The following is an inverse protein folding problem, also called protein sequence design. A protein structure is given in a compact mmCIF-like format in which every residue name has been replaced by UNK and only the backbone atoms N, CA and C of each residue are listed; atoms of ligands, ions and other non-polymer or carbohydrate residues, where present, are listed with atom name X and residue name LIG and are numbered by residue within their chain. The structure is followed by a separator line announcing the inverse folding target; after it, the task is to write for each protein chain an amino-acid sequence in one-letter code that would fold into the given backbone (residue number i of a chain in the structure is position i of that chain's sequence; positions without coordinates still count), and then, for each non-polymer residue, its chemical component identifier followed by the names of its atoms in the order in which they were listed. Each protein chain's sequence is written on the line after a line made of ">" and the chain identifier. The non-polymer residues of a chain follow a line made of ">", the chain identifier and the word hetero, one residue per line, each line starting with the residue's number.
data_IF_064518434379
#
_entry.id   IF_064518434379
#
_cell.length_a   1.000
_cell.length_b   1.000
_cell.length_c   1.000
_cell.angle_alpha   90.00
_cell.angle_beta   90.00
_cell.angle_gamma   90.00
#
_symmetry.space_group_name_H-M   'P 1'
#
loop_
_entity.id
_entity.type
_entity.pdbx_description
1 polymer ?
#
# COMPACT_ATOMS: atom_id res chain seq x y z
N UNK A 1 4.35 20.17 -22.23
CA UNK A 1 3.40 19.16 -21.71
C UNK A 1 3.83 19.22 -20.07
N UNK A 2 2.63 19.27 -19.74
CA UNK A 2 3.17 19.38 -17.84
C UNK A 2 3.36 18.19 -17.67
N UNK A 3 4.35 17.75 -16.80
CA UNK A 3 4.72 16.74 -16.08
C UNK A 3 3.58 16.58 -15.04
N UNK A 4 2.09 16.16 -15.54
CA UNK A 4 0.88 15.36 -14.88
C UNK A 4 1.55 14.30 -14.04
N UNK A 5 2.29 14.31 -12.89
CA UNK A 5 2.92 13.18 -11.83
C UNK A 5 1.60 12.25 -11.71
N UNK A 6 2.32 10.94 -12.58
CA UNK A 6 1.44 9.77 -12.28
C UNK A 6 0.62 9.73 -11.25
N UNK A 7 -0.74 9.49 -10.72
CA UNK A 7 -1.19 9.43 -9.55
C UNK A 7 -1.54 7.97 -9.35
N UNK A 8 -1.58 7.69 -8.07
CA UNK A 8 -1.44 6.05 -7.45
C UNK A 8 -3.00 6.30 -7.19
N UNK A 9 -3.72 4.70 -7.58
CA UNK A 9 -4.73 5.27 -6.71
C UNK A 9 -5.22 5.63 -4.98
N UNK A 10 -6.13 5.46 -4.94
CA UNK A 10 -6.77 6.23 -3.58
C UNK A 10 -6.19 4.85 -3.06
N UNK A 11 -5.56 5.18 -1.44
CA UNK A 11 -5.35 4.43 -0.61
C UNK A 11 -6.25 4.01 0.36
N UNK A 12 -7.38 3.94 0.44
CA UNK A 12 -8.32 3.44 0.95
C UNK A 12 -9.49 2.67 0.47
N UNK A 13 -9.66 3.31 -1.01
CA UNK A 13 -11.13 2.34 -1.47
C UNK A 13 -10.37 2.42 -2.81
N UNK A 14 -9.01 2.22 -3.43
CA UNK A 14 -8.20 1.76 -5.10
C UNK A 14 -9.36 2.64 -5.89
N UNK A 15 -10.29 3.37 -5.61
CA UNK A 15 -10.16 4.55 -6.98
C UNK A 15 -9.46 5.27 -7.47
N UNK A 16 -9.30 6.00 -9.26
CA UNK A 16 -8.44 7.11 -8.86
C UNK A 16 -8.77 8.42 -8.14
N UNK A 17 -7.47 9.07 -8.34
CA UNK A 17 -7.78 10.73 -7.90
C UNK A 17 -6.85 11.69 -8.87
N UNK A 18 -7.60 12.62 -8.69
CA UNK A 18 -7.42 13.81 -9.33
C UNK A 18 -6.54 15.11 -8.57
N UNK A 19 -5.62 15.50 -8.99
CA UNK A 19 -5.11 16.93 -8.81
C UNK A 19 -5.77 17.68 -9.20
N UNK A 20 -6.50 19.11 -8.79
CA UNK A 20 -6.81 20.25 -8.84
C UNK A 20 -6.84 21.54 -8.53
N UNK A 21 -6.44 22.63 -8.66
CA UNK A 21 -6.52 23.71 -8.22
C UNK A 21 -8.12 24.31 -7.61
N UNK A 22 -8.12 24.60 -6.36
CA UNK A 22 -9.60 25.15 -5.66
C UNK A 22 -9.68 27.02 -6.40
N UNK A 23 -10.22 26.68 -8.03
CA UNK A 23 -10.92 27.99 -8.44
C UNK A 23 -11.57 28.94 -7.92
N UNK A 24 -12.74 28.96 -6.88
CA UNK A 24 -13.65 29.46 -6.67
C UNK A 24 -12.92 31.08 -5.55
N UNK A 25 -13.03 31.94 -6.24
CA UNK A 25 -13.10 33.24 -5.58
C UNK A 25 -13.16 33.50 -3.90
N UNK A 26 -14.36 32.82 -3.80
CA UNK A 26 -14.94 32.79 -2.34
C UNK A 26 -14.53 31.80 -1.48
N UNK A 27 -13.86 30.81 -1.78
CA UNK A 27 -13.67 29.66 -1.21
C UNK A 27 -12.21 30.57 -0.32
N UNK A 28 -11.77 30.26 0.92
CA UNK A 28 -11.00 30.69 1.56
C UNK A 28 -9.24 30.51 0.93
N UNK A 29 -9.71 28.68 0.53
CA UNK A 29 -8.68 28.37 -0.07
C UNK A 29 -8.63 28.42 -1.60
N UNK A 30 -9.25 29.61 -2.21
CA UNK A 30 -8.73 30.06 -3.28
C UNK A 30 -7.12 29.37 -4.14
N UNK A 31 -6.94 29.41 -5.18
CA UNK A 31 -5.59 29.10 -5.23
C UNK A 31 -4.65 28.31 -5.40
N UNK A 32 -5.44 27.27 -3.71
CA UNK A 32 -4.60 26.09 -3.41
C UNK A 32 -4.70 24.80 -4.52
N UNK A 33 -3.83 23.73 -3.94
CA UNK A 33 -3.77 22.41 -4.93
C UNK A 33 -4.32 21.49 -4.17
N UNK A 34 -4.49 20.50 -4.29
CA UNK A 34 -5.40 19.27 -3.55
C UNK A 34 -5.34 18.11 -5.00
N UNK A 35 -5.02 17.16 -3.83
CA UNK A 35 -5.29 15.43 -4.60
C UNK A 35 -6.59 15.12 -3.93
N UNK A 36 -7.47 14.65 -4.62
CA UNK A 36 -8.50 14.10 -3.80
C UNK A 36 -9.08 12.57 -4.70
N UNK A 37 -9.41 11.89 -3.87
CA UNK A 37 -10.14 10.70 -4.78
C UNK A 37 -11.89 10.87 -5.25
N UNK A 38 -11.70 10.06 -6.58
CA UNK A 38 -12.30 10.24 -6.99
C UNK A 38 -14.28 9.57 -6.41
N UNK A 39 -14.20 9.17 -5.19
CA UNK A 39 -15.36 7.75 -5.07
C UNK A 39 -15.30 8.74 -3.15
N UNK A 40 -14.20 8.48 -2.60
CA UNK A 40 -14.62 8.30 -0.75
C UNK A 40 -13.66 9.69 -0.51
N UNK A 41 -13.84 10.61 -1.09
CA UNK A 41 -13.44 11.68 -0.56
C UNK A 41 -12.12 12.09 0.27
N UNK A 42 -11.53 11.26 0.58
CA UNK A 42 -10.10 10.82 0.53
C UNK A 42 -8.98 12.08 0.21
N UNK A 43 -8.53 13.54 0.55
CA UNK A 43 -7.73 14.13 -0.10
C UNK A 43 -6.65 14.37 0.73
N UNK A 44 -5.62 15.16 -0.19
CA UNK A 44 -4.49 16.05 0.60
C UNK A 44 -4.72 16.88 1.45
N UNK A 45 -3.60 17.92 2.42
CA UNK A 45 -3.76 19.17 2.72
C UNK A 45 -4.09 19.80 1.38
N UNK A 46 -4.35 21.01 1.30
CA UNK A 46 -4.60 22.29 0.46
C UNK A 46 -2.67 22.62 0.64
N UNK A 47 -2.49 22.83 -0.64
CA UNK A 47 -1.17 23.03 -0.84
C UNK A 47 -0.82 24.74 -1.65
N UNK A 48 -0.34 25.86 -1.11
CA UNK A 48 -0.23 26.76 -1.64
C UNK A 48 1.27 27.54 -2.35
N UNK A 49 1.30 28.36 -3.13
CA UNK A 49 3.04 28.77 -3.31
C UNK A 49 3.61 27.45 -4.21
N UNK A 50 4.62 27.07 -3.52
CA UNK A 50 5.96 25.59 -4.60
C UNK A 50 4.55 24.62 -4.00
N UNK A 51 4.03 24.16 -5.76
CA UNK A 51 3.45 22.92 -5.61
C UNK A 51 4.11 21.62 -5.86
N UNK A 52 5.22 21.13 -5.56
CA UNK A 52 5.89 20.44 -6.24
C UNK A 52 5.88 19.40 -4.94
N UNK A 53 6.09 18.05 -5.18
CA UNK A 53 5.95 16.96 -4.17
C UNK A 53 4.52 16.97 -3.88
N UNK A 54 3.07 17.59 -4.06
CA UNK A 54 1.96 16.94 -3.83
C UNK A 54 1.74 15.56 -4.53
N UNK A 55 1.92 15.01 -5.41
CA UNK A 55 1.82 13.81 -6.39
C UNK A 55 2.52 12.84 -5.26
N UNK A 56 4.03 12.72 -4.62
CA UNK A 56 4.81 12.00 -3.87
C UNK A 56 3.99 12.31 -2.73
N UNK A 57 3.64 13.02 -1.86
CA UNK A 57 2.88 12.96 -0.79
C UNK A 57 1.49 12.25 -0.81
N UNK A 58 0.97 12.25 -1.91
CA UNK A 58 0.01 11.05 -2.19
C UNK A 58 0.55 9.65 -2.49
N UNK A 59 1.18 9.61 -3.35
CA UNK A 59 1.94 8.13 -3.86
C UNK A 59 2.46 7.44 -2.91
N UNK A 60 3.21 8.51 -1.99
CA UNK A 60 4.06 7.44 -0.38
C UNK A 60 2.76 6.72 -0.10
N UNK A 61 1.46 7.38 0.30
CA UNK A 61 0.66 6.57 1.09
C UNK A 61 -0.13 5.13 0.79
N UNK A 62 0.10 5.31 -0.70
CA UNK A 62 -0.51 4.20 -1.51
C UNK A 62 0.61 2.56 -1.40
N UNK A 63 1.71 2.87 -1.20
CA UNK A 63 2.85 2.03 -1.34
C UNK A 63 2.78 1.62 0.04
N UNK A 64 1.97 1.60 1.20
CA UNK A 64 1.87 0.90 2.30
C UNK A 64 0.64 -0.11 2.16
N UNK A 65 1.38 -1.57 2.81
CA UNK A 65 -0.16 -2.66 2.66
C UNK A 65 -1.01 -2.38 3.57
N UNK A 66 -0.80 -1.62 4.24
CA UNK A 66 -1.65 -0.97 5.57
C UNK A 66 -2.90 -0.53 5.05
N UNK A 67 -2.42 0.81 3.92
CA UNK A 67 -3.77 1.51 3.00
C UNK A 67 -4.19 0.53 2.26
N UNK A 68 -3.84 -0.26 1.63
CA UNK A 68 -4.32 -1.81 0.74
C UNK A 68 -5.02 -2.81 1.51
N UNK A 69 -5.20 -3.37 2.38
CA UNK A 69 -5.79 -4.10 3.06
C UNK A 69 -6.10 -3.08 4.44
N UNK A 70 -6.23 -2.38 5.20
CA UNK A 70 -5.93 -1.58 6.43
C UNK A 70 -5.43 -2.42 7.37
N UNK A 71 -5.65 -1.88 9.01
CA UNK A 71 -5.42 -2.54 10.01
C UNK A 71 -5.75 -3.94 10.40
N UNK A 72 -6.98 -4.44 9.98
CA UNK A 72 -7.96 -5.74 10.05
C UNK A 72 -7.61 -7.04 8.66
N UNK A 73 -7.05 -5.94 7.50
CA UNK A 73 -6.22 -7.09 6.63
C UNK A 73 -5.01 -7.45 6.55
N UNK A 74 -4.26 -6.76 7.48
CA UNK A 74 -2.64 -6.83 7.89
C UNK A 74 -3.01 -7.93 8.95
N UNK A 75 -3.46 -7.71 10.06
CA UNK A 75 -3.69 -8.66 11.30
C UNK A 75 -4.38 -10.10 10.50
N UNK A 76 -5.51 -10.19 9.41
CA UNK A 76 -5.75 -11.25 8.98
C UNK A 76 -4.67 -12.44 8.29
N UNK A 77 -4.15 -11.41 7.33
CA UNK A 77 -3.18 -11.81 6.66
C UNK A 77 -1.46 -12.25 7.70
N UNK A 78 -1.50 -11.27 8.59
CA UNK A 78 -0.30 -12.19 9.68
C UNK A 78 -0.39 -13.48 10.16
N UNK A 79 -2.16 -13.42 10.21
CA UNK A 79 -2.81 -14.60 11.08
C UNK A 79 -3.19 -15.45 10.33
N UNK A 80 -3.28 -15.46 9.15
CA UNK A 80 -3.34 -16.40 8.11
C UNK A 80 -1.61 -17.06 7.79
N UNK A 81 -0.57 -16.33 8.01
CA UNK A 81 0.50 -16.85 7.65
C UNK A 81 0.96 -17.37 8.92
N UNK A 82 0.79 -16.84 10.00
CA UNK A 82 0.88 -18.06 11.55
C UNK A 82 0.77 -19.03 11.43
N UNK A 83 -0.58 -19.17 10.93
CA UNK A 83 -1.36 -20.63 10.53
C UNK A 83 -0.55 -21.49 9.72
N UNK A 84 0.00 -21.10 8.50
CA UNK A 84 0.32 -21.83 7.35
C UNK A 84 1.81 -22.11 7.94
N UNK A 85 2.36 -21.70 8.88
CA UNK A 85 3.38 -21.65 9.34
C UNK A 85 4.74 -21.10 8.25
N UNK A 86 3.93 -20.07 7.64
CA UNK A 86 5.03 -19.42 6.40
C UNK A 86 5.65 -18.00 7.43
N UNK A 87 5.03 -17.69 8.59
CA UNK A 87 5.59 -16.93 9.44
C UNK A 87 5.65 -17.77 10.64
N UNK A 88 6.91 -17.10 11.44
CA UNK A 88 7.34 -17.90 13.24
C UNK A 88 6.99 -16.64 13.66
N UNK A 89 6.26 -16.95 15.10
CA UNK A 89 6.12 -15.96 15.72
C UNK A 89 6.86 -15.41 16.59
N UNK A 90 8.45 -16.75 17.20
CA UNK A 90 9.65 -16.36 17.80
C UNK A 90 10.71 -16.32 16.82
N UNK A 91 11.56 -15.59 17.09
CA UNK A 91 12.94 -15.50 16.47
C UNK A 91 13.84 -16.60 16.20
N UNK A 92 13.90 -16.63 14.54
CA UNK A 92 14.69 -17.79 14.70
C UNK A 92 16.13 -18.06 14.48
N UNK A 93 16.79 -18.67 14.87
CA UNK A 93 18.10 -18.69 15.05
C UNK A 93 18.77 -18.68 13.08
N UNK A 94 19.98 -18.51 12.43
CA UNK A 94 20.48 -19.16 11.30
C UNK A 94 20.30 -20.28 10.66
N UNK A 95 20.45 -21.36 11.82
CA UNK A 95 20.65 -22.52 11.74
C UNK A 95 19.28 -23.28 11.58
N UNK A 96 17.77 -22.83 12.67
CA UNK A 96 17.45 -22.85 12.21
C UNK A 96 16.33 -22.24 10.87
N UNK A 97 16.79 -21.62 10.23
CA UNK A 97 16.34 -21.07 8.99
C UNK A 97 16.50 -22.25 8.34
N UNK A 98 18.11 -22.41 8.06
CA UNK A 98 18.14 -23.62 7.04
C UNK A 98 17.83 -24.68 7.16
N UNK A 99 17.29 -25.44 8.85
CA UNK A 99 16.50 -26.31 8.31
C UNK A 99 15.54 -26.34 8.30
N UNK A 100 14.70 -25.16 8.56
CA UNK A 100 13.48 -24.67 8.17
C UNK A 100 13.33 -25.10 5.92
N UNK A 101 13.84 -24.68 5.71
CA UNK A 101 14.17 -24.15 4.52
C UNK A 101 14.41 -25.47 3.39
N UNK A 102 15.08 -26.20 4.09
CA UNK A 102 15.10 -27.87 3.73
C UNK A 102 14.51 -28.75 3.84
N UNK A 103 13.50 -28.59 5.29
CA UNK A 103 12.14 -29.35 5.55
C UNK A 103 11.34 -28.98 4.05
N UNK A 104 11.15 -27.47 4.06
CA UNK A 104 10.03 -26.98 3.29
C UNK A 104 10.40 -27.38 1.37
N UNK A 105 11.60 -27.26 1.10
CA UNK A 105 11.88 -28.46 -0.18
C UNK A 105 11.13 -29.16 -0.71
N UNK A 106 11.92 -30.60 0.69
CA UNK A 106 11.63 -31.90 0.79
C UNK A 106 10.40 -31.72 0.76
N UNK A 107 9.13 -31.39 1.74
CA UNK A 107 7.62 -31.10 1.52
C UNK A 107 7.30 -31.36 0.06
N UNK A 108 7.92 -30.29 -0.94
CA UNK A 108 7.27 -30.11 -2.01
C UNK A 108 7.89 -31.42 -3.03
N UNK A 109 9.06 -31.74 -3.16
CA UNK A 109 9.38 -32.44 -3.75
C UNK A 109 8.93 -34.02 -3.41
N UNK A 110 8.09 -34.27 -2.57
CA UNK A 110 7.33 -35.19 -1.95
C UNK A 110 6.05 -35.07 -2.06
N UNK A 111 5.24 -34.14 -1.94
CA UNK A 111 4.20 -33.92 -2.72
C UNK A 111 4.07 -33.94 -4.97
N UNK A 112 5.03 -33.39 -4.84
CA UNK A 112 4.97 -33.62 -6.21
C UNK A 112 4.93 -34.94 -7.06
N UNK A 113 5.81 -35.40 -6.03
CA UNK A 113 5.77 -36.95 -6.35
C UNK A 113 4.97 -38.09 -6.16
N UNK A 114 3.75 -37.82 -5.45
CA UNK A 114 2.53 -38.43 -4.92
C UNK A 114 1.16 -37.35 -6.16
N UNK A 115 1.48 -37.06 -6.97
CA UNK A 115 0.77 -36.31 -8.20
C UNK A 115 1.11 -36.55 -9.39
N UNK A 116 1.75 -37.69 -9.34
CA UNK A 116 2.82 -38.38 -10.61
C UNK A 116 2.49 -39.94 -11.05
#
# INVERSE_FOLDING_TARGET
>A
MSNDQILAPCPFCGSPANRFTIEDDRDPNHGGDVIACSRCDACTRVVFGEKAGLADLWNSRAASLVAWLGQAGLYRTRLDAVRNFEQSVTPVSPDELFELASKQVLSQLNEGRQHA
#
